data_IF_638447134570
#
_entry.id   IF_638447134570
#
_cell.length_a   1.000
_cell.length_b   1.000
_cell.length_c   1.000
_cell.angle_alpha   90.00
_cell.angle_beta   90.00
_cell.angle_gamma   90.00
#
_symmetry.space_group_name_H-M   'P 1'
#
loop_
_entity.id
_entity.type
_entity.pdbx_description
1 polymer ?
#
# COMPACT_ATOMS: atom_id res chain seq x y z
N UNK A 1 16.23 -5.66 -26.21
CA UNK A 1 17.06 -6.86 -25.55
C UNK A 1 18.66 -6.49 -25.38
N UNK A 2 19.08 -5.37 -24.89
CA UNK A 2 20.66 -5.23 -25.80
C UNK A 2 21.66 -5.30 -24.01
N UNK A 3 21.01 -4.57 -23.38
CA UNK A 3 22.30 -4.08 -22.07
C UNK A 3 22.24 -4.88 -21.60
N UNK A 4 20.75 -5.57 -21.15
CA UNK A 4 21.55 -7.06 -19.80
C UNK A 4 22.16 -7.83 -20.48
N UNK A 5 22.14 -8.30 -21.94
CA UNK A 5 22.98 -9.30 -22.29
C UNK A 5 24.52 -8.97 -22.00
N UNK A 6 24.72 -7.01 -22.77
CA UNK A 6 26.25 -6.89 -22.52
C UNK A 6 26.55 -6.76 -20.92
N UNK A 7 25.74 -6.96 -20.01
CA UNK A 7 26.01 -6.53 -18.63
C UNK A 7 26.48 -7.92 -18.10
N UNK A 8 25.57 -9.01 -18.69
CA UNK A 8 26.08 -10.59 -18.83
C UNK A 8 27.40 -10.89 -19.04
N UNK A 9 27.58 -10.52 -20.19
CA UNK A 9 28.93 -10.74 -20.72
C UNK A 9 29.95 -10.24 -20.28
N UNK A 10 29.78 -8.69 -19.31
CA UNK A 10 30.75 -8.21 -18.64
C UNK A 10 30.87 -8.64 -17.33
N UNK A 11 30.69 -9.84 -17.24
CA UNK A 11 30.35 -10.45 -15.79
C UNK A 11 29.16 -9.60 -14.75
N UNK A 12 28.28 -9.01 -14.90
CA UNK A 12 27.22 -8.46 -14.01
C UNK A 12 25.86 -9.16 -14.39
N UNK A 13 25.30 -9.74 -12.96
CA UNK A 13 24.39 -10.80 -12.77
C UNK A 13 23.24 -9.57 -12.26
N UNK A 14 22.25 -9.69 -12.57
CA UNK A 14 20.65 -8.68 -12.07
C UNK A 14 20.23 -9.27 -10.84
N UNK A 15 20.55 -8.91 -9.77
CA UNK A 15 20.81 -9.91 -8.52
C UNK A 15 19.85 -9.21 -7.58
N UNK A 16 18.38 -9.95 -7.12
CA UNK A 16 17.86 -9.22 -6.01
C UNK A 16 18.59 -9.59 -4.27
N UNK A 17 19.04 -8.44 -3.43
CA UNK A 17 19.14 -8.30 -2.33
C UNK A 17 18.00 -9.31 -1.63
N UNK A 18 18.49 -9.87 -1.23
CA UNK A 18 17.02 -10.43 -0.23
C UNK A 18 17.35 -10.42 0.89
N UNK A 19 16.46 -9.50 1.63
CA UNK A 19 16.42 -8.92 2.83
C UNK A 19 14.97 -9.99 3.73
N UNK A 20 14.68 -10.41 4.51
CA UNK A 20 13.69 -11.10 5.39
C UNK A 20 12.55 -9.91 5.07
N UNK A 21 11.53 -10.69 4.44
CA UNK A 21 10.15 -9.74 4.41
C UNK A 21 9.31 -9.99 5.96
N UNK A 22 8.53 -9.08 6.79
CA UNK A 22 8.10 -9.05 7.56
C UNK A 22 6.87 -9.56 7.00
N UNK A 23 6.10 -10.57 6.82
CA UNK A 23 4.84 -10.90 6.61
C UNK A 23 3.34 -11.03 8.06
N UNK A 24 2.49 -9.75 7.46
CA UNK A 24 2.01 -9.37 8.70
C UNK A 24 0.86 -10.07 9.11
N UNK A 25 0.79 -11.46 8.49
CA UNK A 25 -0.10 -12.13 9.50
C UNK A 25 -1.61 -12.12 8.96
N UNK A 26 -1.58 -11.37 8.23
CA UNK A 26 -3.35 -10.68 7.87
C UNK A 26 -4.19 -11.94 7.16
N UNK A 27 -3.39 -12.82 6.84
CA UNK A 27 -4.13 -14.29 5.59
C UNK A 27 -4.39 -15.04 7.02
N UNK A 28 -4.10 -15.12 8.41
CA UNK A 28 -4.39 -15.83 9.49
C UNK A 28 -5.71 -16.22 9.64
N UNK A 29 -6.20 -17.22 9.50
CA UNK A 29 -7.91 -17.58 10.10
C UNK A 29 -8.06 -16.88 11.15
N UNK A 30 -7.41 -16.77 12.10
CA UNK A 30 -8.00 -15.93 13.49
C UNK A 30 -8.10 -14.37 12.83
N UNK A 31 -7.35 -13.36 12.53
CA UNK A 31 -7.32 -12.62 11.91
C UNK A 31 -8.30 -12.06 11.27
N UNK A 32 -8.66 -12.99 10.09
CA UNK A 32 -9.71 -13.27 8.94
C UNK A 32 -10.86 -13.28 9.90
N UNK A 33 -11.42 -14.55 10.50
CA UNK A 33 -12.66 -14.34 11.29
C UNK A 33 -12.79 -13.20 12.51
N UNK A 34 -11.98 -12.64 12.79
CA UNK A 34 -11.99 -11.29 13.83
C UNK A 34 -12.94 -9.97 12.93
N UNK A 35 -11.97 -10.02 11.42
CA UNK A 35 -12.31 -8.67 10.92
C UNK A 35 -13.42 -8.66 9.72
N UNK A 36 -14.32 -10.11 9.70
CA UNK A 36 -14.89 -10.20 9.28
C UNK A 36 -16.65 -9.19 9.67
N UNK A 37 -16.75 -9.30 11.24
CA UNK A 37 -17.93 -8.78 11.58
C UNK A 37 -18.08 -7.13 11.59
N UNK A 38 -16.30 -6.61 11.65
CA UNK A 38 -16.13 -5.52 11.30
C UNK A 38 -16.56 -4.72 9.96
N UNK A 39 -16.05 -5.91 9.21
CA UNK A 39 -16.21 -5.48 7.55
C UNK A 39 -17.90 -5.22 7.00
N UNK A 40 -18.29 -6.33 7.59
CA UNK A 40 -20.04 -6.55 7.21
C UNK A 40 -20.48 -5.26 8.37
N UNK A 41 -20.11 -4.60 9.41
CA UNK A 41 -20.51 -3.40 9.84
C UNK A 41 -20.35 -1.65 9.11
N UNK A 42 -19.02 -2.35 8.08
CA UNK A 42 -18.90 -1.05 7.33
C UNK A 42 -19.32 -0.95 6.10
N UNK A 43 -19.91 -2.07 5.84
CA UNK A 43 -20.46 -2.45 4.77
C UNK A 43 -22.22 -2.09 4.60
N UNK A 44 -22.72 -1.57 5.67
CA UNK A 44 -23.91 -2.08 5.75
C UNK A 44 -24.03 0.01 5.80
N UNK A 45 -23.07 0.16 6.31
CA UNK A 45 -22.78 1.58 6.28
C UNK A 45 -22.77 2.46 5.72
N UNK A 46 -21.80 2.14 4.15
CA UNK A 46 -21.76 2.36 2.76
C UNK A 46 -22.76 3.12 2.10
N UNK A 47 -23.96 2.52 2.23
CA UNK A 47 -24.87 3.22 1.19
C UNK A 47 -25.52 4.55 1.55
N UNK A 48 -25.30 4.90 3.00
CA UNK A 48 -25.56 6.32 3.59
C UNK A 48 -24.46 7.15 3.23
N UNK A 49 -23.37 6.95 2.76
CA UNK A 49 -22.02 7.60 2.44
C UNK A 49 -21.79 8.01 1.20
N UNK A 50 -21.59 9.34 0.60
CA UNK A 50 -21.37 9.50 -0.49
C UNK A 50 -20.51 8.75 -1.56
N UNK A 51 -20.74 8.48 -2.45
CA UNK A 51 -20.12 7.51 -3.50
C UNK A 51 -18.91 8.53 -4.65
N UNK A 52 -18.69 7.51 -5.41
CA UNK A 52 -17.80 7.68 -6.66
C UNK A 52 -17.57 7.18 -7.91
N UNK A 53 -18.68 7.37 -8.71
CA UNK A 53 -18.84 6.68 -10.39
C UNK A 53 -17.94 7.33 -11.36
N UNK A 54 -17.48 6.28 -11.89
CA UNK A 54 -16.90 6.39 -13.09
C UNK A 54 -18.10 7.20 -14.10
N UNK A 55 -17.98 7.77 -15.03
CA UNK A 55 -19.18 8.48 -15.74
C UNK A 55 -18.49 9.10 -17.06
N UNK A 56 -18.49 8.65 -18.53
CA UNK A 56 -17.82 9.21 -19.03
C UNK A 56 -16.33 9.67 -19.20
N UNK A 57 -15.79 9.32 -18.44
CA UNK A 57 -13.86 9.18 -18.15
C UNK A 57 -13.49 10.08 -16.98
N UNK A 58 -14.90 10.40 -16.10
CA UNK A 58 -14.39 11.01 -15.30
C UNK A 58 -15.08 10.62 -13.86
N UNK A 59 -14.43 10.70 -12.79
CA UNK A 59 -15.23 10.93 -11.68
C UNK A 59 -16.07 11.42 -11.27
N UNK A 60 -17.30 11.12 -10.80
CA UNK A 60 -18.58 11.82 -10.85
C UNK A 60 -19.23 11.69 -9.21
N UNK A 61 -19.57 12.15 -8.21
CA UNK A 61 -20.03 12.40 -7.10
C UNK A 61 -21.19 12.13 -6.93
N UNK A 62 -21.53 10.86 -6.26
CA UNK A 62 -23.17 10.31 -6.04
C UNK A 62 -23.27 10.33 -4.67
N UNK A 63 -24.37 11.25 -4.10
CA UNK A 63 -25.03 11.72 -2.94
C UNK A 63 -25.53 10.52 -2.64
N UNK A 64 -25.98 9.98 -1.13
CA UNK A 64 -26.60 8.91 -0.40
C UNK A 64 -28.14 9.17 -0.49
N UNK A 65 -28.77 7.84 -1.35
CA UNK A 65 -29.87 7.85 -0.49
C UNK A 65 -30.82 7.68 0.80
N UNK A 66 -30.92 8.77 1.52
CA UNK A 66 -31.34 8.49 2.62
C UNK A 66 -32.72 8.56 2.81
N UNK A 67 -33.39 7.76 4.19
CA UNK A 67 -34.58 7.25 4.28
C UNK A 67 -34.78 8.66 5.30
N UNK A 68 -36.08 8.80 5.63
CA UNK A 68 -36.50 10.17 6.64
C UNK A 68 -35.86 9.66 7.85
N UNK A 69 -35.15 10.44 8.91
CA UNK A 69 -34.56 9.82 9.90
C UNK A 69 -33.27 9.42 9.45
N UNK A 70 -32.46 9.41 8.71
CA UNK A 70 -31.24 8.80 8.68
C UNK A 70 -30.31 9.99 8.48
N UNK A 71 -29.30 10.18 8.78
CA UNK A 71 -28.15 11.26 8.49
C UNK A 71 -26.98 10.42 7.42
N UNK A 72 -26.16 11.32 6.51
CA UNK A 72 -25.16 11.14 5.42
C UNK A 72 -23.55 10.39 6.71
N UNK A 73 -23.12 9.56 6.72
CA UNK A 73 -22.09 8.85 7.22
C UNK A 73 -20.71 9.48 6.57
N UNK A 74 -19.84 9.93 7.14
CA UNK A 74 -18.71 10.66 6.73
C UNK A 74 -17.92 9.49 7.03
N UNK A 75 -16.89 8.69 6.38
CA UNK A 75 -15.70 8.04 6.83
C UNK A 75 -14.35 8.91 6.99
N UNK A 76 -14.10 8.80 7.67
CA UNK A 76 -12.96 9.58 8.08
C UNK A 76 -11.99 8.41 8.81
N UNK A 77 -10.92 7.85 7.73
CA UNK A 77 -9.77 6.90 8.00
C UNK A 77 -8.51 7.80 8.45
N UNK A 78 -7.62 6.49 9.15
CA UNK A 78 -6.53 7.15 9.09
C UNK A 78 -5.43 6.09 9.29
N UNK A 79 -4.42 6.42 8.34
CA UNK A 79 -3.35 5.58 8.15
C UNK A 79 -1.65 5.95 8.28
N UNK A 80 -0.99 5.30 8.75
CA UNK A 80 0.13 5.65 8.97
C UNK A 80 1.30 5.17 8.03
N UNK A 81 2.35 5.61 7.57
CA UNK A 81 3.27 5.49 6.52
C UNK A 81 4.78 5.53 7.32
N UNK A 82 5.51 4.56 7.12
CA UNK A 82 6.84 4.73 7.63
C UNK A 82 8.10 4.88 6.58
N UNK A 83 8.46 5.80 6.24
CA UNK A 83 9.71 5.77 5.18
C UNK A 83 11.14 6.04 5.67
N UNK A 84 11.56 4.83 5.14
CA UNK A 84 13.29 4.75 5.59
C UNK A 84 14.07 5.60 4.33
N UNK A 85 15.29 5.81 5.22
CA UNK A 85 15.92 6.59 4.43
C UNK A 85 16.91 5.33 3.28
N UNK A 86 17.49 4.57 3.53
CA UNK A 86 17.48 3.42 3.34
C UNK A 86 16.86 2.09 2.23
N UNK A 87 15.31 2.95 2.75
CA UNK A 87 14.71 1.94 1.75
C UNK A 87 14.97 2.09 -0.28
N UNK A 88 16.05 1.77 -0.58
CA UNK A 88 16.23 1.73 -1.97
C UNK A 88 15.81 0.85 -2.46
N UNK A 89 16.54 0.94 -3.99
CA UNK A 89 15.95 -0.42 -4.78
C UNK A 89 16.86 -1.74 -4.74
N UNK A 90 15.96 -3.10 -4.86
CA UNK A 90 16.18 -4.42 -4.03
C UNK A 90 17.13 -4.71 -4.68
N UNK A 91 16.69 -4.28 -6.47
CA UNK A 91 17.71 -5.08 -7.30
C UNK A 91 18.86 -4.42 -7.87
N UNK A 92 19.85 -4.88 -8.37
CA UNK A 92 21.39 -3.98 -8.22
C UNK A 92 21.86 -5.12 -9.68
N UNK A 93 22.77 -4.63 -10.22
CA UNK A 93 23.50 -5.10 -11.22
C UNK A 93 25.11 -5.25 -10.19
N UNK A 94 25.26 -6.83 -9.73
CA UNK A 94 26.84 -7.02 -9.06
C UNK A 94 27.60 -7.74 -9.90
N UNK A 95 28.83 -7.51 -10.10
CA UNK A 95 29.66 -7.99 -11.12
C UNK A 95 30.09 -9.45 -9.91
N UNK A 96 30.49 -11.02 -10.75
CA UNK A 96 30.66 -11.85 -10.43
C UNK A 96 31.54 -11.84 -9.00
N UNK A 97 31.05 -12.54 -7.82
CA UNK A 97 31.88 -12.56 -6.85
C UNK A 97 31.82 -11.01 -5.68
N UNK A 98 31.22 -10.46 -6.33
CA UNK A 98 31.12 -8.94 -5.28
C UNK A 98 29.57 -8.46 -4.82
N UNK A 99 30.13 -8.31 -3.54
CA UNK A 99 29.20 -8.03 -2.72
C UNK A 99 28.89 -6.67 -2.31
N UNK A 100 27.68 -6.49 -2.36
CA UNK A 100 27.70 -5.19 -1.58
C UNK A 100 27.13 -4.89 -0.53
N UNK A 101 27.98 -4.49 0.47
CA UNK A 101 27.07 -4.11 1.82
C UNK A 101 26.47 -2.75 1.99
N UNK A 102 25.56 -2.74 2.40
CA UNK A 102 24.42 -1.89 2.69
C UNK A 102 24.49 -2.00 4.01
N UNK A 103 23.89 -0.39 4.39
CA UNK A 103 23.94 0.15 5.70
C UNK A 103 23.44 -1.12 6.76
N UNK A 104 23.34 -1.82 7.67
CA UNK A 104 22.71 -2.40 8.62
C UNK A 104 21.33 -1.10 8.96
N UNK A 105 20.53 -2.18 8.46
CA UNK A 105 19.10 -1.28 9.28
C UNK A 105 18.70 -0.84 7.94
N UNK A 106 17.59 0.40 8.45
CA UNK A 106 16.33 0.98 7.44
C UNK A 106 17.13 2.36 7.49
N UNK A 107 18.11 2.79 8.40
CA UNK A 107 18.36 4.27 8.21
C UNK A 107 17.22 4.99 9.31
N UNK A 108 17.05 5.86 9.36
CA UNK A 108 16.80 7.16 9.97
C UNK A 108 15.18 7.18 8.90
N UNK A 109 14.35 7.36 9.68
CA UNK A 109 12.87 6.58 9.20
C UNK A 109 12.11 8.01 9.71
N UNK A 110 11.15 8.67 8.76
CA UNK A 110 10.44 9.50 8.76
C UNK A 110 8.65 8.75 8.84
N UNK A 111 8.06 8.67 10.14
CA UNK A 111 6.53 8.73 10.42
C UNK A 111 5.79 9.91 9.90
N UNK A 112 4.80 9.22 8.72
CA UNK A 112 4.09 9.96 8.34
C UNK A 112 2.27 9.52 8.82
N UNK A 113 1.61 10.53 9.41
CA UNK A 113 0.24 10.26 9.89
C UNK A 113 -0.54 11.08 8.95
N UNK A 114 -1.93 10.40 8.29
CA UNK A 114 -2.63 11.34 7.48
C UNK A 114 -3.89 11.13 7.89
N UNK A 115 -5.21 11.46 8.02
CA UNK A 115 -6.22 11.11 7.84
C UNK A 115 -6.81 11.66 6.16
N UNK A 116 -8.29 11.10 5.95
CA UNK A 116 -8.76 10.56 4.91
C UNK A 116 -10.38 10.46 4.71
N UNK A 117 -10.80 11.25 3.88
CA UNK A 117 -12.56 11.15 4.10
C UNK A 117 -12.39 11.08 2.30
N UNK A 118 -13.53 10.44 1.93
CA UNK A 118 -13.99 10.43 0.57
C UNK A 118 -14.23 11.57 -0.21
N UNK A 119 -14.78 12.74 0.85
CA UNK A 119 -15.49 14.23 0.49
C UNK A 119 -14.19 14.74 0.57
N UNK A 120 -13.03 14.91 1.39
CA UNK A 120 -12.03 15.44 1.70
C UNK A 120 -10.86 15.28 1.58
N UNK A 121 -9.99 15.37 0.47
CA UNK A 121 -8.96 13.94 -0.28
C UNK A 121 -7.64 14.71 0.81
#
# INVERSE_FOLDING_TARGET
TTLDRWLSILGFDYTQIKKDVYEDGHERSDVVAYRGPYCAELLALLPRSTQWEEQNGGLVEVPPVLVPGEEEIVFVVQDESAFAANNGKKLVYLQHGENVLRPKGNGKSLMISGFNCQCHG
#
